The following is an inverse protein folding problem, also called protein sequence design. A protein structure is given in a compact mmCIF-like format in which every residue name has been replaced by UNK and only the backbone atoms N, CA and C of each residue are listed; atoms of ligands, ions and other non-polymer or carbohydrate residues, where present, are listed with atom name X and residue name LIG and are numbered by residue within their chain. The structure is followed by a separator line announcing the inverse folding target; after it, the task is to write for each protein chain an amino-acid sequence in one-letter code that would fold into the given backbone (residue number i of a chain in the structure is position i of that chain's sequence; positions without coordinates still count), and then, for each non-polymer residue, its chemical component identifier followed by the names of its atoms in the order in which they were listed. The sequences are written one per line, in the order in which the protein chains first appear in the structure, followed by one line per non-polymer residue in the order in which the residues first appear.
data_IF_061815163317
#
_entry.id   IF_061815163317
#
_cell.length_a   1.000
_cell.length_b   1.000
_cell.length_c   1.000
_cell.angle_alpha   90.00
_cell.angle_beta   90.00
_cell.angle_gamma   90.00
#
_symmetry.space_group_name_H-M   'P 1'
#
loop_
_entity.id
_entity.type
_entity.pdbx_description
1 polymer ?
#
# COMPACT_ATOMS: atom_id res chain seq x y z
N UNK A 1 -2.09 11.53 33.68
CA UNK A 1 -2.25 11.65 35.09
C UNK A 1 -3.66 11.25 35.86
N UNK A 2 -4.40 11.52 35.02
CA UNK A 2 -6.03 10.37 36.06
C UNK A 2 -5.86 8.74 35.63
N UNK A 3 -5.48 8.18 34.77
CA UNK A 3 -5.14 6.64 34.49
C UNK A 3 -4.46 6.17 35.42
N UNK A 4 -3.33 7.14 36.23
CA UNK A 4 -2.29 6.85 36.78
C UNK A 4 -3.02 7.18 38.76
N UNK A 5 -4.12 7.72 39.01
CA UNK A 5 -4.51 7.98 39.98
C UNK A 5 -5.80 6.95 40.53
N UNK A 6 -6.60 6.49 39.87
CA UNK A 6 -7.54 5.78 40.08
C UNK A 6 -6.88 4.17 40.15
N UNK A 7 -6.51 3.57 40.29
CA UNK A 7 -6.06 1.84 40.11
C UNK A 7 -7.35 1.02 40.39
N UNK A 8 -8.03 1.30 41.22
CA UNK A 8 -9.31 0.87 41.46
C UNK A 8 -10.31 0.17 40.40
N UNK A 9 -10.30 1.54 39.11
CA UNK A 9 -10.81 1.41 37.88
C UNK A 9 -10.73 0.07 37.14
N UNK A 10 -9.54 -0.17 37.04
CA UNK A 10 -8.67 -0.82 35.95
C UNK A 10 -8.77 -2.45 37.18
N UNK A 11 -9.61 -2.67 38.38
CA UNK A 11 -9.75 -4.03 38.29
C UNK A 11 -11.05 -4.59 37.87
N UNK A 12 -12.37 -3.63 37.81
CA UNK A 12 -13.62 -3.62 37.37
C UNK A 12 -13.23 -4.60 36.26
N UNK A 13 -12.35 -4.00 35.04
CA UNK A 13 -12.74 -4.99 34.15
C UNK A 13 -11.04 -5.59 33.86
N UNK A 14 -10.22 -6.62 34.67
CA UNK A 14 -9.14 -6.77 34.35
C UNK A 14 -8.54 -6.67 33.44
N UNK A 15 -9.43 -7.42 31.93
CA UNK A 15 -8.72 -7.38 30.74
C UNK A 15 -8.91 -6.28 29.49
N UNK A 16 -8.97 -5.35 29.99
CA UNK A 16 -8.85 -4.08 29.79
C UNK A 16 -7.66 -3.57 29.74
N UNK A 17 -7.11 -3.48 30.76
CA UNK A 17 -6.01 -2.86 30.65
C UNK A 17 -4.58 -3.70 29.65
N UNK A 18 -4.48 -5.26 30.51
CA UNK A 18 -3.93 -6.31 29.30
C UNK A 18 -3.88 -5.91 27.77
N UNK A 19 -5.33 -5.70 27.51
CA UNK A 19 -5.42 -5.82 25.94
C UNK A 19 -5.19 -4.29 25.45
N UNK A 20 -4.61 -3.36 26.08
CA UNK A 20 -3.63 -2.38 25.94
C UNK A 20 -2.35 -2.25 26.52
N UNK A 21 -1.91 -2.32 27.53
CA UNK A 21 -0.05 -2.09 27.68
C UNK A 21 0.03 -3.82 26.77
N UNK A 22 -0.26 -4.61 26.91
CA UNK A 22 0.64 -5.96 26.47
C UNK A 22 0.76 -5.77 24.92
N UNK A 23 0.07 -5.48 23.96
CA UNK A 23 0.42 -4.94 22.93
C UNK A 23 1.81 -4.08 22.46
N UNK A 24 0.81 -2.59 23.16
CA UNK A 24 1.90 -1.69 23.21
C UNK A 24 3.66 -1.77 23.70
N UNK A 25 3.25 -2.29 24.50
CA UNK A 25 4.74 -2.81 25.24
C UNK A 25 5.39 -3.86 24.51
N UNK A 26 5.04 -4.87 23.65
CA UNK A 26 5.24 -5.29 22.53
C UNK A 26 6.07 -4.68 21.44
N UNK A 27 5.05 -3.97 21.15
CA UNK A 27 5.37 -3.19 20.07
C UNK A 27 6.59 -1.86 20.18
N UNK A 28 6.82 -1.38 21.37
CA UNK A 28 7.34 -0.45 22.25
C UNK A 28 8.46 -1.36 22.33
N UNK A 29 8.59 -2.45 22.76
CA UNK A 29 10.10 -3.21 22.72
C UNK A 29 10.27 -3.96 20.96
N UNK A 30 9.50 -3.71 20.22
CA UNK A 30 9.63 -4.25 18.99
C UNK A 30 10.57 -2.90 18.16
N UNK A 31 9.63 -2.07 18.02
CA UNK A 31 10.45 -0.60 17.79
C UNK A 31 11.29 -0.88 17.83
N UNK A 32 12.48 -1.21 18.89
CA UNK A 32 13.82 -1.16 19.25
C UNK A 32 14.87 -1.31 17.75
N UNK A 33 14.02 -2.92 17.13
CA UNK A 33 14.84 -3.33 16.36
C UNK A 33 14.47 -3.38 15.09
N UNK A 34 13.26 -3.31 14.62
CA UNK A 34 12.29 -2.96 13.94
C UNK A 34 11.48 -1.59 13.32
N UNK A 35 11.30 -1.48 12.70
CA UNK A 35 10.27 0.11 11.63
C UNK A 35 8.61 -0.73 11.86
N UNK A 36 8.08 -0.42 12.65
CA UNK A 36 6.44 -1.26 12.68
C UNK A 36 5.72 -0.12 12.33
N UNK A 37 5.05 -0.41 11.33
CA UNK A 37 3.89 0.01 10.41
C UNK A 37 2.80 0.78 11.64
N UNK A 38 2.62 2.10 11.74
CA UNK A 38 1.73 2.78 12.80
C UNK A 38 0.60 1.90 12.66
N UNK A 39 0.44 1.82 11.95
CA UNK A 39 -1.34 1.03 11.71
C UNK A 39 -1.84 -0.51 12.37
N UNK A 40 -0.49 -0.88 12.29
CA UNK A 40 -0.36 -2.02 14.13
C UNK A 40 -0.53 -1.16 14.86
N UNK A 41 -0.36 -0.14 15.48
CA UNK A 41 -0.29 0.33 16.74
C UNK A 41 -1.62 1.33 17.08
N UNK A 42 -2.32 1.17 15.68
CA UNK A 42 -3.37 1.71 15.53
C UNK A 42 -4.77 1.62 15.33
N UNK A 43 -4.68 -0.47 15.67
CA UNK A 43 -5.40 -1.19 15.90
C UNK A 43 -5.83 -1.03 17.62
N UNK A 44 -5.20 -0.75 18.37
CA UNK A 44 -5.12 -0.94 19.93
C UNK A 44 -5.28 0.73 20.22
N UNK A 45 -5.19 1.81 19.35
CA UNK A 45 -5.96 3.06 19.97
C UNK A 45 -7.23 3.19 20.68
N UNK A 46 -8.00 2.21 19.64
CA UNK A 46 -9.31 2.56 20.19
C UNK A 46 -9.88 1.95 21.24
N UNK A 47 -9.02 0.86 21.94
CA UNK A 47 -9.06 0.32 23.02
C UNK A 47 -8.27 1.52 24.58
N UNK A 48 -6.87 1.96 23.98
CA UNK A 48 -7.13 3.41 25.22
C UNK A 48 -7.70 4.67 25.05
N UNK A 49 -9.12 4.90 24.05
CA UNK A 49 -9.71 5.55 24.31
C UNK A 49 -10.83 5.06 24.99
N UNK A 50 -11.57 3.62 25.02
CA UNK A 50 -11.92 2.99 26.14
C UNK A 50 -11.96 2.56 27.24
N UNK A 51 -10.87 2.39 27.90
CA UNK A 51 -9.88 2.48 29.13
C UNK A 51 -9.67 3.76 29.52
N UNK A 52 -9.20 4.85 29.24
CA UNK A 52 -9.67 6.37 29.20
C UNK A 52 -10.95 6.91 30.01
N UNK A 53 -12.13 6.60 28.95
CA UNK A 53 -13.49 6.91 28.83
C UNK A 53 -13.85 6.42 30.35
N UNK A 54 -13.97 5.46 30.81
CA UNK A 54 -14.30 4.13 32.08
C UNK A 54 -13.07 4.91 33.41
N UNK A 55 -11.87 5.10 33.08
CA UNK A 55 -11.08 5.88 33.93
C UNK A 55 -11.13 7.37 34.40
N UNK A 56 -12.41 8.02 34.28
CA UNK A 56 -12.47 9.71 34.27
C UNK A 56 -13.80 9.80 34.79
N UNK A 57 -13.69 10.88 35.29
CA UNK A 57 -15.21 11.76 35.63
C UNK A 57 -16.14 12.00 34.53
N UNK A 58 -17.78 12.02 34.48
CA UNK A 58 -18.31 12.85 33.30
C UNK A 58 -17.73 13.66 32.96
N UNK A 59 -17.24 14.66 33.81
CA UNK A 59 -16.93 16.41 33.91
C UNK A 59 -16.04 15.88 32.89
N UNK A 60 -14.85 15.47 33.66
CA UNK A 60 -13.35 14.83 32.53
C UNK A 60 -14.07 14.62 31.39
N UNK A 61 -14.26 13.46 31.04
CA UNK A 61 -15.03 13.08 29.80
C UNK A 61 -15.45 14.15 29.15
N UNK A 62 -16.83 14.83 29.55
CA UNK A 62 -17.08 16.22 28.47
C UNK A 62 -16.70 17.07 27.86
N UNK A 63 -15.29 17.33 28.88
CA UNK A 63 -14.43 18.67 28.50
C UNK A 63 -13.32 17.70 27.24
N UNK A 64 -13.27 16.57 27.53
CA UNK A 64 -12.28 15.62 26.57
C UNK A 64 -13.06 15.75 25.47
N UNK A 65 -13.82 15.04 25.34
CA UNK A 65 -14.96 15.36 23.39
C UNK A 65 -15.20 17.05 23.47
N UNK A 66 -14.91 17.86 24.40
CA UNK A 66 -15.21 19.22 23.31
C UNK A 66 -14.20 19.13 23.02
N UNK A 67 -12.83 19.30 23.88
CA UNK A 67 -11.60 19.27 22.97
C UNK A 67 -11.52 19.03 21.92
N UNK A 68 -11.28 17.32 22.01
CA UNK A 68 -11.35 16.46 21.25
C UNK A 68 -12.16 16.73 19.66
N UNK A 69 -13.64 17.51 19.81
CA UNK A 69 -14.23 18.29 18.74
C UNK A 69 -13.49 19.61 18.31
N UNK A 70 -12.96 20.19 19.18
CA UNK A 70 -12.12 21.53 18.53
C UNK A 70 -11.32 21.17 17.76
N UNK A 71 -10.67 20.17 18.17
CA UNK A 71 -8.99 19.70 17.41
C UNK A 71 -9.91 19.05 15.89
N UNK A 72 -10.89 18.33 16.01
CA UNK A 72 -11.27 17.39 15.27
C UNK A 72 -11.68 18.66 13.76
N UNK A 73 -12.57 19.67 14.20
CA UNK A 73 -13.10 21.02 13.70
C UNK A 73 -11.71 21.25 12.74
N UNK A 74 -10.89 21.77 13.03
CA UNK A 74 -9.53 22.72 13.03
C UNK A 74 -8.54 21.23 11.91
N UNK A 75 -8.91 20.15 11.95
CA UNK A 75 -8.25 19.08 11.68
C UNK A 75 -9.31 19.42 9.85
N UNK A 76 -9.99 18.81 10.07
CA UNK A 76 -11.44 19.08 9.02
C UNK A 76 -10.98 20.85 8.07
N UNK A 77 -11.06 21.46 8.58
CA UNK A 77 -10.94 22.91 7.67
C UNK A 77 -9.98 22.74 7.26
N UNK A 78 -8.57 22.02 7.63
CA UNK A 78 -7.25 22.34 7.64
C UNK A 78 -6.89 21.90 6.26
N UNK A 79 -8.10 19.85 6.46
CA UNK A 79 -7.61 19.21 4.94
C UNK A 79 -8.46 19.83 3.90
N UNK A 80 -9.80 20.45 4.58
CA UNK A 80 -11.16 21.07 2.91
C UNK A 80 -10.36 21.84 2.59
N UNK A 81 -9.29 23.21 3.47
CA UNK A 81 -8.24 24.30 3.19
C UNK A 81 -7.31 23.55 2.12
N UNK A 82 -6.78 22.24 2.15
CA UNK A 82 -5.82 21.92 1.20
C UNK A 82 -6.05 21.13 0.43
N UNK A 83 -7.56 20.44 0.34
CA UNK A 83 -8.08 19.72 -0.60
C UNK A 83 -8.58 20.58 -1.86
N UNK A 84 -9.10 21.85 -1.50
CA UNK A 84 -9.29 23.05 -2.09
C UNK A 84 -8.40 23.74 -3.13
N UNK A 85 -7.16 23.37 -3.24
CA UNK A 85 -6.48 23.79 -3.87
C UNK A 85 -5.98 22.93 -4.83
N UNK A 86 -5.50 23.68 -6.16
CA UNK A 86 -5.91 23.12 -7.21
C UNK A 86 -4.38 21.93 -7.32
N UNK A 87 -3.91 20.82 -7.74
CA UNK A 87 -2.88 20.25 -7.39
C UNK A 87 -1.84 20.76 -7.53
N UNK A 88 -1.55 21.59 -8.98
CA UNK A 88 -0.33 22.02 -9.43
C UNK A 88 0.09 23.16 -8.41
N UNK A 89 -0.43 23.44 -7.56
CA UNK A 89 0.46 23.96 -6.13
C UNK A 89 1.60 23.66 -5.70
N UNK A 90 1.07 21.95 -5.51
CA UNK A 90 1.79 20.85 -4.59
C UNK A 90 2.87 20.62 -5.77
N UNK A 91 3.00 21.01 -7.26
CA UNK A 91 4.33 20.73 -7.91
C UNK A 91 5.42 21.36 -7.48
N UNK A 92 5.40 22.61 -6.88
CA UNK A 92 7.02 23.41 -6.11
C UNK A 92 7.37 22.96 -4.99
N UNK A 93 6.66 22.50 -4.09
CA UNK A 93 6.51 22.04 -2.98
C UNK A 93 6.70 20.55 -2.67
N UNK A 94 6.44 19.78 -3.59
CA UNK A 94 7.10 18.36 -3.53
C UNK A 94 7.69 17.86 -4.27
N UNK A 95 8.52 16.79 -4.25
CA UNK A 95 9.51 16.71 -5.16
C UNK A 95 9.05 15.80 -6.18
N UNK A 96 9.50 15.81 -7.34
CA UNK A 96 8.71 14.97 -8.41
C UNK A 96 7.96 13.58 -8.15
N UNK A 97 8.72 12.69 -7.74
CA UNK A 97 8.08 11.38 -7.51
C UNK A 97 6.83 11.76 -6.34
N UNK A 98 6.88 12.22 -5.57
CA UNK A 98 5.66 12.60 -4.60
C UNK A 98 4.54 13.55 -5.13
N UNK A 99 4.92 14.58 -6.06
CA UNK A 99 4.10 15.11 -7.15
C UNK A 99 3.20 14.06 -8.39
N UNK A 100 4.15 13.31 -8.78
CA UNK A 100 3.54 12.48 -9.54
C UNK A 100 2.26 11.67 -8.49
N UNK A 101 2.77 11.40 -7.66
CA UNK A 101 1.69 10.31 -6.90
C UNK A 101 0.54 11.05 -6.09
N UNK A 102 0.60 12.38 -5.87
CA UNK A 102 -0.71 13.11 -5.75
C UNK A 102 -1.06 13.28 -7.09
N UNK A 103 -0.37 13.48 -8.35
CA UNK A 103 -1.46 13.58 -9.69
C UNK A 103 -1.97 11.93 -9.85
N UNK A 104 -1.31 11.11 -10.14
CA UNK A 104 -2.00 9.92 -10.37
C UNK A 104 -3.04 9.36 -8.80
N UNK A 105 -3.10 9.72 -7.95
CA UNK A 105 -3.96 9.89 -6.48
C UNK A 105 -5.21 10.19 -7.06
N UNK A 106 -5.68 11.81 -7.06
CA UNK A 106 -6.44 13.11 -6.83
C UNK A 106 -6.57 12.69 -8.82
N UNK A 107 -6.18 12.61 -9.83
CA UNK A 107 -6.12 12.59 -11.50
C UNK A 107 -6.17 11.93 -11.97
N UNK A 108 -6.31 10.28 -11.26
CA UNK A 108 -6.44 8.81 -11.98
C UNK A 108 -6.76 8.92 -13.06
N UNK A 109 -7.95 9.67 -13.28
CA UNK A 109 -8.95 9.61 -14.39
C UNK A 109 -8.38 10.24 -15.73
N UNK A 110 -7.69 11.36 -15.42
CA UNK A 110 -6.92 12.22 -16.55
C UNK A 110 -5.38 11.11 -16.89
N UNK A 111 -4.86 10.61 -15.93
CA UNK A 111 -3.67 9.74 -15.89
C UNK A 111 -4.07 8.44 -17.45
N UNK A 112 -5.21 7.86 -16.41
CA UNK A 112 -5.58 6.63 -17.21
C UNK A 112 -6.44 7.34 -18.84
N UNK A 113 -6.89 8.52 -18.88
CA UNK A 113 -7.32 8.92 -20.41
C UNK A 113 -6.13 9.23 -21.52
N UNK A 114 -4.92 10.05 -20.85
CA UNK A 114 -3.77 10.12 -21.21
C UNK A 114 -2.75 8.60 -21.76
N UNK A 115 -3.24 7.64 -21.55
CA UNK A 115 -2.71 6.42 -21.97
C UNK A 115 -3.25 6.37 -23.58
N UNK A 116 -4.92 6.86 -23.30
CA UNK A 116 -4.87 6.59 -24.80
C UNK A 116 -5.39 5.18 -25.23
N UNK A 117 -4.89 4.97 -26.74
CA UNK A 117 -5.46 3.53 -27.00
C UNK A 117 -4.63 2.36 -26.41
N UNK A 118 -3.46 3.25 -25.99
CA UNK A 118 -2.68 1.53 -24.92
C UNK A 118 -3.53 0.88 -23.87
N UNK A 119 -4.67 1.83 -23.46
CA UNK A 119 -5.53 0.93 -22.56
C UNK A 119 -6.55 -0.42 -23.14
N UNK A 120 -6.17 -0.16 -24.56
CA UNK A 120 -6.88 -1.46 -24.98
C UNK A 120 -5.59 -2.42 -25.57
N UNK A 121 -4.71 -2.05 -26.07
CA UNK A 121 -3.45 -2.28 -26.82
C UNK A 121 -2.60 -3.51 -25.92
N UNK A 122 -2.51 -2.82 -24.66
CA UNK A 122 -1.25 -3.57 -23.60
C UNK A 122 -2.62 -4.38 -22.21
N UNK A 123 -1.76 -5.49 -21.72
CA UNK A 123 -1.58 -5.73 -20.24
C UNK A 123 -1.69 -4.78 -19.68
N UNK A 124 -2.35 -3.94 -18.82
CA UNK A 124 -1.78 -2.69 -18.26
C UNK A 124 -1.36 -3.37 -16.52
N UNK A 125 -0.32 -2.92 -16.09
CA UNK A 125 -0.01 -2.85 -15.35
C UNK A 125 1.02 -1.81 -14.13
N UNK A 126 1.53 -1.79 -12.90
CA UNK A 126 2.08 -0.94 -12.31
C UNK A 126 3.25 -1.47 -11.78
N UNK A 127 4.39 -0.61 -10.99
CA UNK A 127 5.59 -1.42 -10.74
C UNK A 127 5.27 -1.28 -8.87
N UNK A 128 4.00 -1.10 -8.44
CA UNK A 128 3.45 -1.62 -6.90
C UNK A 128 2.66 -1.38 -6.81
N UNK A 129 2.19 -2.13 -5.44
CA UNK A 129 1.12 -2.07 -4.76
C UNK A 129 0.06 -0.87 -4.75
N UNK A 130 0.54 0.41 -4.31
CA UNK A 130 -0.47 1.72 -4.29
C UNK A 130 -0.51 2.26 -5.19
N UNK A 131 0.12 2.29 -7.02
CA UNK A 131 -0.37 2.76 -7.74
C UNK A 131 -1.12 1.87 -8.79
N UNK A 132 -1.05 0.22 -8.49
CA UNK A 132 -1.95 -0.58 -9.29
C UNK A 132 -3.29 -0.07 -8.35
N UNK A 133 -3.72 -0.30 -7.00
CA UNK A 133 -4.86 -0.20 -6.50
C UNK A 133 -5.45 1.39 -7.14
N UNK A 134 -4.60 2.23 -7.05
CA UNK A 134 -5.35 3.96 -7.64
C UNK A 134 -5.72 3.83 -8.57
N UNK A 135 -5.01 3.29 -9.77
CA UNK A 135 -5.19 3.22 -10.85
C UNK A 135 -6.29 2.32 -11.17
N UNK A 136 -6.15 1.01 -10.79
CA UNK A 136 -7.27 -0.29 -11.23
C UNK A 136 -8.41 0.38 -10.64
N UNK A 137 -8.43 1.20 -9.61
CA UNK A 137 -9.77 1.33 -8.96
C UNK A 137 -10.80 2.59 -9.75
N UNK A 138 -9.89 3.21 -9.60
CA UNK A 138 -10.25 4.67 -10.97
C UNK A 138 -10.45 3.95 -12.47
N UNK A 139 -9.83 3.26 -12.60
CA UNK A 139 -10.25 2.27 -13.92
C UNK A 139 -11.13 2.07 -14.18
N UNK A 140 -11.58 0.90 -13.21
CA UNK A 140 -12.56 -0.22 -12.83
C UNK A 140 -12.09 -1.55 -13.91
N UNK A 141 -10.98 -1.99 -13.65
CA UNK A 141 -10.22 -2.82 -14.21
C UNK A 141 -8.83 -3.05 -13.23
N UNK A 142 -8.45 -4.33 -12.73
CA UNK A 142 -7.62 -5.00 -12.15
C UNK A 142 -6.32 -4.42 -13.08
N UNK A 143 -5.35 -3.83 -12.02
CA UNK A 143 -3.97 -3.62 -12.56
C UNK A 143 -2.79 -4.46 -12.06
N UNK A 144 -2.39 -5.77 -11.85
CA UNK A 144 -1.16 -6.84 -11.93
C UNK A 144 0.16 -5.75 -11.57
N UNK A 145 0.53 -6.22 -11.05
CA UNK A 145 1.81 -5.62 -10.13
C UNK A 145 2.59 -6.28 -10.41
N UNK A 146 3.77 -5.91 -11.59
CA UNK A 146 5.38 -6.56 -12.52
C UNK A 146 6.15 -6.23 -11.77
N UNK A 147 7.22 -7.43 -11.61
CA UNK A 147 8.18 -6.86 -11.39
C UNK A 147 8.32 -8.41 -9.86
N UNK A 148 9.32 -8.16 -8.89
CA UNK A 148 9.34 -9.21 -7.56
C UNK A 148 8.14 -8.26 -6.74
N UNK A 149 7.43 -7.18 -6.90
CA UNK A 149 6.83 -6.61 -5.57
C UNK A 149 7.23 -5.92 -4.64
N UNK A 150 7.07 -5.64 -3.58
CA UNK A 150 7.48 -5.04 -2.56
C UNK A 150 8.18 -5.80 -1.19
N UNK A 151 7.97 -5.64 0.03
CA UNK A 151 9.11 -6.40 1.10
C UNK A 151 8.49 -7.66 1.66
N UNK A 152 7.21 -8.31 1.67
CA UNK A 152 6.76 -8.93 1.83
C UNK A 152 5.50 -9.54 1.08
N UNK A 153 6.12 -10.74 0.55
CA UNK A 153 4.95 -11.70 -0.61
C UNK A 153 4.80 -11.50 -1.41
N UNK A 154 4.21 -12.23 -2.58
CA UNK A 154 3.40 -11.42 -3.77
C UNK A 154 1.91 -11.72 -3.77
N UNK A 155 1.25 -10.99 -2.94
CA UNK A 155 -0.03 -10.95 -2.71
C UNK A 155 -1.04 -10.77 -4.36
N UNK A 156 -0.47 -9.73 -4.88
CA UNK A 156 -1.24 -9.94 -6.85
C UNK A 156 -1.29 -11.32 -7.00
N UNK A 157 -0.56 -12.18 -7.05
CA UNK A 157 -0.39 -13.32 -7.66
C UNK A 157 -1.51 -14.49 -7.03
N UNK A 158 -2.46 -13.67 -5.91
CA UNK A 158 -3.94 -14.61 -6.02
C UNK A 158 -4.81 -14.24 -7.16
N UNK A 159 -4.53 -13.26 -7.45
CA UNK A 159 -5.77 -12.44 -8.16
C UNK A 159 -5.02 -12.72 -9.80
N UNK A 160 -3.67 -12.55 -9.90
CA UNK A 160 -3.18 -12.87 -11.38
C UNK A 160 -2.64 -13.75 -11.58
N UNK A 161 -2.68 -14.55 -12.62
CA UNK A 161 -1.98 -15.97 -12.86
C UNK A 161 -1.14 -15.28 -14.63
N UNK A 162 0.11 -15.12 -14.10
CA UNK A 162 1.55 -14.62 -15.22
C UNK A 162 1.33 -15.29 -16.23
N UNK A 163 1.43 -17.10 -16.24
CA UNK A 163 1.27 -18.12 -17.14
C UNK A 163 0.36 -17.35 -18.42
N UNK A 164 -0.99 -16.85 -17.92
CA UNK A 164 -1.55 -16.57 -19.24
C UNK A 164 -1.48 -15.11 -19.88
N UNK A 165 -0.51 -14.75 -19.37
CA UNK A 165 -0.22 -13.29 -19.79
C UNK A 165 1.31 -13.88 -20.81
N UNK A 166 1.88 -14.68 -21.07
CA UNK A 166 2.59 -15.38 -22.18
C UNK A 166 2.55 -15.14 -23.48
N UNK A 167 3.22 -14.42 -23.70
CA UNK A 167 3.56 -13.76 -25.22
C UNK A 167 2.86 -12.62 -25.37
N UNK A 168 2.49 -12.53 -24.30
CA UNK A 168 1.46 -10.61 -24.12
C UNK A 168 2.25 -9.64 -23.92
N UNK A 169 1.33 -8.52 -24.91
CA UNK A 169 2.11 -6.79 -24.46
C UNK A 169 1.73 -6.57 -23.32
N UNK A 170 2.66 -5.89 -22.42
CA UNK A 170 2.32 -5.33 -21.17
C UNK A 170 2.74 -3.94 -21.48
N UNK A 171 1.97 -3.17 -20.62
CA UNK A 171 2.33 -1.78 -19.99
C UNK A 171 2.31 -1.36 -18.84
N UNK A 172 3.82 -1.27 -18.09
CA UNK A 172 3.63 -0.96 -16.96
C UNK A 172 4.00 0.69 -16.87
N UNK A 173 3.06 1.42 -16.09
CA UNK A 173 3.06 2.42 -16.00
C UNK A 173 4.08 2.94 -14.03
N UNK A 174 4.92 3.66 -14.41
CA UNK A 174 5.61 4.23 -13.17
C UNK A 174 5.68 5.96 -13.12
N UNK A 175 6.45 5.83 -11.53
CA UNK A 175 6.38 7.40 -11.36
C UNK A 175 7.59 7.52 -10.96
N UNK A 176 8.89 6.72 -11.03
CA UNK A 176 9.70 6.53 -11.45
C UNK A 176 10.79 5.92 -12.55
N UNK A 177 11.84 6.68 -13.03
CA UNK A 177 12.92 6.50 -14.11
C UNK A 177 12.51 4.54 -14.20
N UNK A 178 12.71 3.93 -15.10
CA UNK A 178 12.82 2.94 -14.90
C UNK A 178 14.11 2.16 -14.87
N UNK A 179 14.72 1.27 -14.28
CA UNK A 179 16.12 0.40 -14.84
C UNK A 179 15.88 -0.43 -15.67
N UNK A 180 16.18 -0.48 -16.40
CA UNK A 180 15.51 -1.49 -18.11
C UNK A 180 15.46 -2.54 -17.82
N UNK A 181 16.96 -2.95 -16.79
CA UNK A 181 17.70 -4.37 -16.64
C UNK A 181 16.30 -5.35 -15.54
N UNK A 182 15.13 -4.49 -15.26
CA UNK A 182 14.23 -5.01 -14.23
C UNK A 182 13.03 -5.63 -14.71
N UNK A 183 13.26 -5.25 -17.08
CA UNK A 183 12.09 -5.21 -17.49
C UNK A 183 12.83 -6.31 -19.01
N UNK A 184 13.61 -6.08 -19.18
CA UNK A 184 14.54 -6.28 -20.73
C UNK A 184 14.60 -8.25 -20.24
N UNK A 185 15.18 -8.40 -19.61
CA UNK A 185 15.01 -9.82 -19.53
C UNK A 185 13.94 -10.99 -19.40
N UNK A 186 12.83 -10.24 -19.33
CA UNK A 186 11.02 -10.69 -19.28
C UNK A 186 10.24 -10.96 -20.75
N UNK A 187 11.40 -9.44 -21.40
CA UNK A 187 10.36 -9.17 -22.83
C UNK A 187 11.30 -9.36 -24.16
N UNK A 188 10.91 -9.44 -24.91
CA UNK A 188 11.74 -9.42 -26.36
C UNK A 188 11.79 -7.88 -26.98
N UNK A 189 10.75 -7.23 -26.92
CA UNK A 189 11.40 -5.60 -27.14
C UNK A 189 10.88 -4.74 -26.14
N UNK A 190 11.69 -3.83 -25.14
CA UNK A 190 11.02 -2.50 -24.18
C UNK A 190 11.41 -1.18 -24.59
N UNK A 191 10.47 -0.65 -24.64
CA UNK A 191 10.22 1.01 -24.88
C UNK A 191 9.79 1.46 -23.99
N UNK A 192 10.65 2.67 -23.94
CA UNK A 192 10.10 3.59 -23.02
C UNK A 192 10.40 5.41 -22.91
N UNK A 193 9.04 5.35 -22.70
CA UNK A 193 9.14 6.99 -23.10
C UNK A 193 8.09 7.87 -21.66
N UNK A 194 8.38 9.07 -21.89
CA UNK A 194 7.45 9.99 -20.94
C UNK A 194 6.10 10.59 -21.10
N UNK A 195 5.42 9.93 -20.48
CA UNK A 195 3.53 10.95 -20.31
C UNK A 195 3.85 11.50 -19.19
N UNK A 196 3.42 13.02 -19.55
CA UNK A 196 3.23 14.36 -18.99
C UNK A 196 1.67 14.34 -18.51
N UNK A 197 1.18 14.45 -17.33
CA UNK A 197 -0.24 14.91 -17.02
C UNK A 197 -0.17 16.01 -15.78
N UNK A 198 -0.91 17.23 -16.25
CA UNK A 198 -0.73 18.44 -15.68
C UNK A 198 0.75 18.46 -14.81
N UNK A 199 1.30 18.67 -15.47
CA UNK A 199 3.40 18.76 -15.01
C UNK A 199 3.97 17.20 -14.61
N UNK A 200 3.06 16.55 -14.09
CA UNK A 200 3.93 15.49 -13.29
C UNK A 200 4.23 14.68 -14.51
N UNK A 201 5.39 13.79 -14.36
CA UNK A 201 6.22 12.71 -14.84
C UNK A 201 5.83 11.25 -14.67
N UNK A 202 5.03 10.51 -15.66
CA UNK A 202 5.44 9.43 -15.60
C UNK A 202 5.71 8.22 -16.63
N UNK A 203 6.69 6.84 -16.46
CA UNK A 203 7.17 6.43 -17.72
C UNK A 203 6.42 5.39 -17.74
N UNK A 204 6.20 5.25 -19.36
CA UNK A 204 5.72 4.00 -19.82
C UNK A 204 6.63 2.89 -20.72
N UNK A 205 6.62 2.03 -19.98
CA UNK A 205 7.27 1.19 -20.37
C UNK A 205 6.25 -0.20 -20.84
N UNK A 206 6.52 0.53 -22.52
CA UNK A 206 5.32 -0.93 -23.15
C UNK A 206 6.59 -1.82 -23.97
N UNK A 207 6.39 -3.02 -23.37
CA UNK A 207 6.64 -3.97 -23.41
C UNK A 207 6.62 -5.14 -24.21
N UNK A 208 7.16 -5.90 -24.81
CA UNK A 208 6.27 -6.69 -25.77
C UNK A 208 7.15 -8.14 -25.64
N UNK A 209 5.81 -9.05 -25.99
CA UNK A 209 6.18 -10.65 -26.45
C UNK A 209 6.49 -11.10 -24.52
N UNK A 210 5.83 -10.56 -23.99
CA UNK A 210 6.13 -11.42 -22.25
C UNK A 210 6.62 -12.72 -21.88
N UNK A 211 8.11 -13.26 -21.55
CA UNK A 211 8.23 -14.45 -21.75
C UNK A 211 8.06 -15.02 -19.81
N UNK A 212 6.84 -15.95 -20.09
CA UNK A 212 6.43 -16.46 -18.32
C UNK A 212 7.87 -17.36 -18.24
N UNK A 213 8.31 -18.31 -19.22
CA UNK A 213 9.87 -18.98 -17.92
C UNK A 213 10.88 -18.08 -17.96
N UNK A 214 11.33 -17.10 -18.51
CA UNK A 214 12.09 -15.89 -17.81
C UNK A 214 11.96 -15.24 -16.58
N UNK A 215 10.61 -15.09 -16.50
CA UNK A 215 9.55 -14.07 -15.17
C UNK A 215 9.77 -15.53 -14.12
N UNK A 216 8.87 -16.48 -14.30
CA UNK A 216 9.25 -17.67 -13.44
C UNK A 216 10.57 -17.50 -12.98
N UNK A 217 11.54 -17.78 -13.60
CA UNK A 217 12.75 -18.18 -12.81
C UNK A 217 13.23 -17.21 -12.32
N UNK A 218 13.38 -15.81 -12.71
CA UNK A 218 13.93 -14.37 -12.66
C UNK A 218 13.05 -13.90 -10.99
N UNK A 219 11.85 -14.30 -11.23
CA UNK A 219 10.95 -13.41 -10.08
C UNK A 219 10.02 -14.26 -9.48
N UNK A 220 9.86 -15.46 -9.65
CA UNK A 220 8.67 -16.40 -8.65
C UNK A 220 9.26 -16.91 -8.60
N UNK A 221 10.97 -17.73 -8.73
CA UNK A 221 11.23 -18.67 -8.16
C UNK A 221 12.23 -17.97 -6.55
N UNK A 222 13.16 -16.51 -7.08
CA UNK A 222 13.09 -15.85 -5.54
C UNK A 222 12.27 -16.11 -5.20
N UNK A 223 10.97 -15.13 -5.30
CA UNK A 223 9.80 -15.08 -4.52
C UNK A 223 9.19 -16.39 -3.27
N UNK A 224 9.67 -17.21 -4.00
CA UNK A 224 9.15 -19.04 -4.02
C UNK A 224 10.16 -18.66 -2.63
N UNK A 225 11.26 -18.69 -2.74
CA UNK A 225 12.63 -18.90 -2.00
C UNK A 225 12.22 -18.47 -0.45
N UNK A 226 12.30 -16.59 -0.66
CA UNK A 226 11.85 -15.89 0.40
C UNK A 226 10.37 -15.81 1.48
N UNK A 227 9.38 -16.46 0.40
CA UNK A 227 8.53 -15.98 1.20
C UNK A 227 7.30 -16.89 1.10
N UNK A 228 7.46 -18.03 0.41
CA UNK A 228 6.70 -19.23 0.36
C UNK A 228 7.53 -20.69 0.57
N UNK A 229 8.57 -20.42 1.39
CA UNK A 229 9.53 -21.99 1.70
C UNK A 229 8.86 -21.96 2.98
N UNK A 230 8.02 -22.35 3.52
CA UNK A 230 6.71 -23.25 4.63
C UNK A 230 7.61 -24.27 5.03
N UNK A 231 8.20 -24.43 6.01
CA UNK A 231 8.67 -25.53 6.65
C UNK A 231 8.08 -26.57 6.51
N UNK A 232 8.20 -27.96 6.13
CA UNK A 232 7.81 -29.53 5.87
C UNK A 232 6.99 -30.11 7.41
N UNK A 233 7.12 -28.92 8.42
CA UNK A 233 6.65 -29.95 9.91
C UNK A 233 5.10 -28.72 10.36
N UNK A 234 5.01 -27.90 9.69
CA UNK A 234 3.83 -27.09 9.97
C UNK A 234 2.44 -27.62 9.17
N UNK A 235 1.57 -27.70 9.85
CA UNK A 235 0.37 -27.89 9.19
C UNK A 235 0.00 -27.50 8.07
N UNK A 236 0.22 -27.66 6.81
CA UNK A 236 0.02 -26.64 5.66
C UNK A 236 -1.00 -27.39 4.95
N UNK A 237 -2.78 -26.54 4.52
CA UNK A 237 -3.37 -27.08 3.72
C UNK A 237 -3.58 -26.64 2.56
N UNK A 238 -2.55 -26.00 1.96
CA UNK A 238 -2.62 -25.68 0.10
C UNK A 238 -2.09 -24.20 -0.19
N UNK A 239 -1.11 -23.96 -0.68
CA UNK A 239 -0.27 -22.46 -0.88
C UNK A 239 -0.78 -22.26 -2.61
N UNK A 240 -1.77 -21.23 -2.71
CA UNK A 240 -2.07 -20.51 -4.15
C UNK A 240 -0.83 -20.40 -5.50
N UNK A 241 -0.05 -20.03 -4.25
CA UNK A 241 1.54 -19.47 -5.34
C UNK A 241 2.46 -20.82 -5.48
N UNK A 242 2.12 -21.88 -4.88
CA UNK A 242 2.84 -22.97 -5.25
C UNK A 242 2.07 -23.80 -6.06
N UNK A 243 1.14 -23.60 -5.94
CA UNK A 243 -0.04 -24.39 -6.41
C UNK A 243 -0.18 -23.82 -8.19
N UNK A 244 -0.03 -22.66 -8.21
CA UNK A 244 -0.23 -22.26 -9.89
C UNK A 244 0.96 -22.27 -10.27
N UNK A 245 2.49 -22.07 -9.92
CA UNK A 245 3.65 -21.81 -10.84
C UNK A 245 4.18 -23.01 -10.36
N UNK A 246 3.86 -23.78 -9.56
CA UNK A 246 5.32 -24.91 -9.25
C UNK A 246 4.73 -26.70 -9.20
N UNK A 247 3.57 -26.49 -9.53
CA UNK A 247 2.53 -27.82 -9.32
C UNK A 247 1.90 -27.87 -10.44
#
# INVERSE_FOLDING_TARGET
WGLLRTPRAWLHQAALPWLVVVPLSIFGLLSLVKTIGLHWVFSFVPLVFLLYGRSVSDRTLRRTIRFAAVIAAVHVTAVLAVASQPVERWASLLGERKYSGVVQTVKADEVIAALGEDVNRYELMTDGYSPSVTVGYNHRRYWPVFGPASSHARHDDMLTDFRRLDGRDVLVLSKEAPVLTDYTPYFRDVQVDLLTVRGARFWRIRAHGFDFAAYHAGVLEPARRHWYAIPGWLPQQGCYFEERYFR
#
